data_IF_263829058250
#
_entry.id   IF_263829058250
#
_cell.length_a   1.000
_cell.length_b   1.000
_cell.length_c   1.000
_cell.angle_alpha   90.00
_cell.angle_beta   90.00
_cell.angle_gamma   90.00
#
_symmetry.space_group_name_H-M   'P 1'
#
loop_
_entity.id
_entity.type
_entity.pdbx_description
1 polymer ?
#
# COMPACT_ATOMS: atom_id res chain seq x y z
N UNK A 1 -14.93 12.95 -12.72
CA UNK A 1 -13.60 12.25 -12.27
C UNK A 1 -13.38 12.17 -11.11
N UNK A 2 -13.81 13.13 -9.96
CA UNK A 2 -13.23 12.43 -8.62
C UNK A 2 -14.37 11.04 -8.15
N UNK A 3 -15.43 11.22 -8.60
CA UNK A 3 -16.10 9.97 -8.45
C UNK A 3 -15.77 8.34 -9.08
N UNK A 4 -15.23 8.57 -10.18
CA UNK A 4 -14.86 7.43 -10.83
C UNK A 4 -13.33 7.30 -10.14
N UNK A 5 -12.61 7.85 -9.86
CA UNK A 5 -11.46 7.64 -9.07
C UNK A 5 -11.74 7.30 -8.20
N UNK A 6 -12.29 7.93 -7.47
CA UNK A 6 -13.58 6.77 -5.99
C UNK A 6 -13.84 5.41 -6.13
N UNK A 7 -14.46 4.92 -6.86
CA UNK A 7 -15.24 3.80 -7.82
C UNK A 7 -13.68 2.95 -7.79
N UNK A 8 -12.73 4.00 -8.92
CA UNK A 8 -11.15 2.57 -8.89
C UNK A 8 -10.64 2.05 -7.40
N UNK A 9 -10.62 3.38 -6.61
CA UNK A 9 -10.05 3.03 -5.43
C UNK A 9 -10.70 1.79 -4.61
N UNK A 10 -11.91 2.28 -4.52
CA UNK A 10 -13.03 1.02 -3.70
C UNK A 10 -12.37 -0.15 -4.53
N UNK A 11 -12.29 -0.81 -5.91
CA UNK A 11 -12.23 -1.77 -6.45
C UNK A 11 -10.94 -2.28 -5.76
N UNK A 12 -10.17 -1.55 -6.17
CA UNK A 12 -8.72 -1.58 -5.76
C UNK A 12 -8.30 -2.40 -3.98
N UNK A 13 -8.77 -1.72 -3.37
CA UNK A 13 -9.42 -1.24 -2.03
C UNK A 13 -9.85 -3.18 -1.61
N UNK A 14 -11.25 -3.32 -1.97
CA UNK A 14 -12.07 -4.78 -1.92
C UNK A 14 -10.78 -5.54 -2.49
N UNK A 15 -10.64 -5.45 -3.25
CA UNK A 15 -9.85 -6.79 -3.83
C UNK A 15 -8.35 -7.13 -3.23
N UNK A 16 -7.63 -5.82 -2.40
CA UNK A 16 -6.65 -6.03 -1.76
C UNK A 16 -7.09 -6.67 -0.36
N UNK A 17 -8.42 -6.25 0.17
CA UNK A 17 -8.77 -6.98 1.34
C UNK A 17 -9.07 -8.08 0.96
N UNK A 18 -9.62 -8.79 0.09
CA UNK A 18 -9.76 -10.13 -0.74
C UNK A 18 -8.85 -11.05 -0.90
N UNK A 19 -7.54 -10.47 -1.32
CA UNK A 19 -5.96 -11.48 -1.35
C UNK A 19 -5.53 -11.39 -0.03
N UNK A 20 -5.24 -10.68 0.68
CA UNK A 20 -4.66 -10.64 1.86
C UNK A 20 -5.72 -11.42 3.24
N UNK A 21 -6.94 -11.56 2.74
CA UNK A 21 -7.93 -12.51 3.84
C UNK A 21 -7.49 -13.91 3.30
N UNK A 22 -7.44 -13.93 1.68
CA UNK A 22 -6.75 -15.25 1.50
C UNK A 22 -5.37 -15.55 1.57
N UNK A 23 -4.84 -14.78 1.80
CA UNK A 23 -3.10 -14.72 2.23
C UNK A 23 -2.33 -15.35 1.20
N UNK A 24 -3.02 -14.93 -0.48
CA UNK A 24 -2.66 -14.83 -1.94
C UNK A 24 -1.37 -13.75 -1.87
N UNK A 25 -1.65 -12.62 -0.94
CA UNK A 25 -0.58 -11.81 -0.99
C UNK A 25 0.03 -11.23 -0.06
N UNK A 26 0.75 -12.11 1.05
CA UNK A 26 1.17 -11.97 1.83
C UNK A 26 2.32 -10.65 1.69
N UNK A 27 2.91 -10.85 0.17
CA UNK A 27 4.07 -10.01 0.28
C UNK A 27 3.96 -8.88 -0.34
N UNK A 28 2.44 -8.47 -0.23
CA UNK A 28 2.67 -6.97 -0.63
C UNK A 28 1.75 -6.27 0.42
N UNK A 29 1.99 -6.30 1.36
CA UNK A 29 1.43 -5.26 3.13
C UNK A 29 1.45 -4.28 2.52
N UNK A 30 1.96 -3.62 1.84
CA UNK A 30 2.17 -2.03 1.47
C UNK A 30 0.88 -1.67 0.39
N UNK A 31 0.13 -2.51 -0.09
CA UNK A 31 -1.09 -1.90 -1.08
C UNK A 31 -2.15 -1.38 -0.16
N UNK A 32 -2.76 -2.42 0.87
CA UNK A 32 -3.70 -2.03 1.42
C UNK A 32 -4.10 -0.58 2.51
N UNK A 33 -2.75 -0.62 3.21
CA UNK A 33 -2.39 0.48 3.79
C UNK A 33 -3.05 1.95 2.28
N UNK A 34 -2.03 2.11 1.80
CA UNK A 34 -1.83 2.86 0.99
C UNK A 34 -3.31 3.36 0.21
N UNK A 35 -3.90 2.45 -0.17
CA UNK A 35 -5.54 1.68 -0.83
C UNK A 35 -6.40 2.44 0.36
N UNK A 36 -6.36 2.70 1.39
CA UNK A 36 -7.08 3.00 2.50
C UNK A 36 -7.24 4.42 2.84
N UNK A 37 -5.84 4.47 2.84
CA UNK A 37 -5.14 6.11 3.14
C UNK A 37 -5.97 7.05 1.80
N UNK A 38 -5.60 6.69 0.80
CA UNK A 38 -5.86 7.09 -0.89
C UNK A 38 -7.94 7.05 -0.46
N UNK A 39 -8.86 5.92 -0.06
CA UNK A 39 -9.90 5.97 -0.21
C UNK A 39 -10.86 7.11 0.55
N UNK A 40 -9.74 7.25 2.10
CA UNK A 40 -10.16 8.50 2.92
C UNK A 40 -10.12 9.42 2.49
N UNK A 41 -9.02 10.34 1.96
CA UNK A 41 -8.46 11.39 1.16
C UNK A 41 -10.01 11.50 0.31
N UNK A 42 -10.33 10.56 -0.22
CA UNK A 42 -11.58 10.47 -1.65
C UNK A 42 -12.92 11.38 -0.95
N UNK A 43 -13.20 10.34 -0.05
CA UNK A 43 -14.25 10.37 0.57
C UNK A 43 -14.47 12.18 1.27
N UNK A 44 -13.67 12.12 2.23
CA UNK A 44 -13.56 13.63 2.34
C UNK A 44 -13.34 14.74 1.16
N UNK A 45 -13.11 14.60 0.06
CA UNK A 45 -12.91 15.73 -0.66
C UNK A 45 -13.82 15.19 -1.22
N UNK A 46 -15.04 14.36 -1.29
CA UNK A 46 -15.93 14.17 -2.45
C UNK A 46 -16.99 14.66 -1.40
N UNK A 47 -16.87 14.67 0.01
CA UNK A 47 -18.14 14.95 1.11
C UNK A 47 -18.00 16.80 1.31
N UNK A 48 -17.08 17.24 1.35
CA UNK A 48 -16.64 18.84 1.12
C UNK A 48 -17.12 19.12 0.07
N UNK A 49 -16.99 18.65 -1.22
CA UNK A 49 -17.78 19.10 -2.48
C UNK A 49 -19.05 18.78 -2.74
N UNK A 50 -19.91 18.07 -1.90
CA UNK A 50 -21.18 17.93 -1.73
C UNK A 50 -21.55 19.06 -0.52
N UNK A 51 -20.77 19.35 0.44
CA UNK A 51 -21.23 20.47 1.03
C UNK A 51 -21.20 22.28 1.06
N UNK A 52 -20.29 21.94 0.04
CA UNK A 52 -20.14 23.26 -1.11
C UNK A 52 -21.12 23.73 -1.55
N UNK A 53 -21.98 22.53 -2.46
CA UNK A 53 -22.25 22.87 -3.50
C UNK A 53 -23.41 23.41 -3.49
N UNK A 54 -23.86 24.12 -2.45
CA UNK A 54 -24.99 25.03 -1.76
C UNK A 54 -24.86 26.08 -1.23
N UNK A 55 -23.39 26.93 -1.23
CA UNK A 55 -23.17 28.33 -0.95
C UNK A 55 -23.20 28.73 -2.01
N UNK A 56 -24.13 30.18 -1.65
CA UNK A 56 -24.47 31.57 -2.58
C UNK A 56 -22.46 31.58 -3.07
N UNK A 57 -22.50 32.26 -4.35
CA UNK A 57 -21.14 32.67 -4.68
C UNK A 57 -20.55 34.07 -3.93
N UNK A 58 -19.84 34.06 -3.33
CA UNK A 58 -19.19 35.66 -3.10
C UNK A 58 -18.93 37.08 -3.91
N UNK A 59 -19.63 37.84 -3.80
CA UNK A 59 -19.57 38.88 -4.82
C UNK A 59 -18.23 39.35 -4.92
N UNK A 60 -17.30 39.26 -5.59
CA UNK A 60 -15.99 39.88 -5.86
C UNK A 60 -16.18 41.49 -6.46
N UNK A 61 -16.70 42.19 -6.80
CA UNK A 61 -17.38 43.86 -6.71
C UNK A 61 -18.00 44.05 -6.39
N UNK A 62 -18.46 44.39 -5.05
CA UNK A 62 -19.55 45.22 -4.69
C UNK A 62 -20.31 46.74 -4.77
N UNK A 63 -19.17 47.58 -5.61
CA UNK A 63 -19.02 48.60 -6.18
C UNK A 63 -19.93 48.73 -7.40
N UNK A 64 -19.64 47.32 -8.44
CA UNK A 64 -19.98 46.89 -9.61
C UNK A 64 -21.56 46.39 -9.01
N UNK A 65 -22.06 45.54 -7.71
CA UNK A 65 -22.86 45.38 -7.90
C UNK A 65 -24.25 46.16 -7.24
N UNK A 66 -23.54 46.89 -6.65
CA UNK A 66 -24.46 48.32 -5.79
C UNK A 66 -24.52 49.32 -7.42
N UNK A 67 -23.73 49.48 -8.45
CA UNK A 67 -23.89 50.30 -8.92
C UNK A 67 -25.18 49.75 -10.39
N UNK A 68 -25.50 48.12 -10.55
CA UNK A 68 -25.99 47.45 -10.94
C UNK A 68 -27.80 47.19 -10.03
N UNK A 69 -27.50 47.64 -9.14
CA UNK A 69 -29.00 47.99 -8.54
C UNK A 69 -29.25 46.01 -8.00
N UNK A 70 -28.07 44.92 -7.63
CA UNK A 70 -28.07 44.10 -6.88
C UNK A 70 -27.14 43.96 -5.35
N UNK A 71 -27.35 45.62 -5.28
CA UNK A 71 -27.02 45.77 -3.75
C UNK A 71 -28.01 46.04 -2.82
N UNK A 72 -29.24 45.44 -1.99
CA UNK A 72 -30.33 45.97 -1.48
C UNK A 72 -30.61 45.05 0.17
N UNK A 73 -31.25 45.64 0.86
CA UNK A 73 -32.12 45.19 2.34
C UNK A 73 -32.55 43.92 1.86
N UNK A 74 -32.30 43.11 3.15
CA UNK A 74 -33.28 41.83 3.33
C UNK A 74 -33.45 42.03 4.58
N UNK A 75 -34.96 41.12 4.91
CA UNK A 75 -35.03 40.95 6.29
C UNK A 75 -35.17 39.73 6.91
N UNK A 76 -34.60 39.28 8.17
CA UNK A 76 -34.07 37.56 8.35
C UNK A 76 -35.32 37.25 8.77
N UNK A 77 -35.71 36.11 8.38
CA UNK A 77 -37.19 35.51 8.96
C UNK A 77 -36.82 34.34 9.74
N UNK A 78 -36.01 33.63 9.44
CA UNK A 78 -35.38 32.35 10.13
C UNK A 78 -33.41 31.69 9.92
N UNK A 79 -32.99 31.55 11.36
CA UNK A 79 -31.83 31.09 11.05
C UNK A 79 -31.58 29.78 11.31
N UNK A 80 -31.48 28.79 11.27
CA UNK A 80 -31.00 27.36 11.14
C UNK A 80 -29.82 26.87 11.27
N UNK A 81 -29.17 25.64 12.05
CA UNK A 81 -27.92 25.68 12.01
C UNK A 81 -27.77 24.79 11.27
N UNK A 82 -26.98 24.58 10.08
CA UNK A 82 -27.46 22.85 9.59
C UNK A 82 -26.22 21.80 10.38
N UNK A 83 -25.49 21.86 11.74
CA UNK A 83 -25.31 20.96 12.22
C UNK A 83 -23.95 20.94 12.04
N UNK A 84 -23.16 21.88 10.78
CA UNK A 84 -21.49 21.83 10.11
C UNK A 84 -21.35 23.33 10.69
N UNK A 85 -19.54 23.16 10.82
CA UNK A 85 -18.80 24.44 11.18
C UNK A 85 -17.96 24.81 10.73
N UNK A 86 -17.06 25.77 10.35
CA UNK A 86 -15.29 25.85 9.67
C UNK A 86 -15.00 26.80 10.83
N UNK A 87 -13.83 26.31 11.17
CA UNK A 87 -13.44 27.11 12.40
C UNK A 87 -14.25 28.02 13.20
N UNK A 88 -14.48 26.98 14.00
CA UNK A 88 -15.67 27.42 15.27
C UNK A 88 -16.66 28.37 14.86
N UNK A 89 -17.09 28.98 13.44
CA UNK A 89 -18.11 29.38 12.52
C UNK A 89 -19.32 27.93 12.15
N UNK A 90 -20.33 28.52 12.79
CA UNK A 90 -21.64 27.23 12.35
C UNK A 90 -21.67 28.07 11.36
N UNK A 91 -22.43 27.06 9.69
CA UNK A 91 -22.82 26.99 8.66
C UNK A 91 -24.36 26.96 8.95
N UNK A 92 -25.27 28.25 8.85
CA UNK A 92 -26.54 28.44 9.13
C UNK A 92 -27.20 28.66 7.38
N UNK A 93 -28.62 27.84 6.74
CA UNK A 93 -29.39 28.02 6.14
C UNK A 93 -30.40 29.19 6.98
N UNK A 94 -30.30 30.53 6.13
CA UNK A 94 -30.97 31.93 6.29
C UNK A 94 -32.03 32.23 5.39
N UNK A 95 -33.12 32.11 5.86
CA UNK A 95 -34.17 32.55 5.29
C UNK A 95 -34.81 34.16 5.65
N UNK A 96 -34.64 34.92 3.97
CA UNK A 96 -34.11 35.94 3.74
C UNK A 96 -35.64 36.54 2.87
N UNK A 97 -36.16 37.80 3.02
CA UNK A 97 -37.32 38.34 2.85
C UNK A 97 -36.57 39.79 2.11
N UNK A 98 -35.92 39.63 0.86
CA UNK A 98 -35.36 40.08 -0.37
C UNK A 98 -36.15 41.34 -0.34
N UNK A 99 -35.42 42.83 -0.76
CA UNK A 99 -36.24 44.12 -1.12
C UNK A 99 -35.42 44.91 -2.35
N UNK A 100 -35.53 43.82 -3.38
CA UNK A 100 -34.69 44.72 -4.29
C UNK A 100 -35.11 46.07 -4.82
N UNK A 101 -34.44 46.65 -5.67
CA UNK A 101 -35.30 48.18 -6.24
C UNK A 101 -35.55 48.02 -7.29
N UNK A 102 -35.31 46.61 -8.05
CA UNK A 102 -35.47 46.91 -9.55
C UNK A 102 -36.55 45.75 -9.83
N UNK A 103 -37.16 44.82 -8.45
CA UNK A 103 -38.68 43.85 -8.43
C UNK A 103 -38.93 44.28 -7.46
N UNK A 104 -40.33 42.91 -7.51
CA UNK A 104 -41.52 43.28 -5.96
C UNK A 104 -40.33 42.02 -5.18
N UNK A 105 -40.69 42.24 -3.86
CA UNK A 105 -39.71 41.79 -2.61
C UNK A 105 -39.84 40.17 -3.10
N UNK A 106 -39.63 39.33 -2.70
CA UNK A 106 -39.43 37.81 -2.38
C UNK A 106 -38.57 36.88 -1.08
N UNK A 107 -39.25 36.32 -1.07
CA UNK A 107 -38.49 35.13 -0.31
C UNK A 107 -37.29 34.04 -0.89
N UNK A 108 -36.39 34.10 -0.04
CA UNK A 108 -35.30 32.55 -0.58
C UNK A 108 -34.76 32.61 0.82
N UNK A 109 -34.12 31.64 0.50
CA UNK A 109 -32.99 30.80 1.41
C UNK A 109 -32.03 30.73 1.05
N UNK A 110 -30.58 31.24 1.96
CA UNK A 110 -29.32 31.23 1.61
C UNK A 110 -28.33 30.79 2.57
N UNK A 111 -27.80 29.80 2.49
CA UNK A 111 -26.74 29.15 3.44
C UNK A 111 -25.40 29.98 3.10
N UNK A 112 -25.00 30.40 4.54
CA UNK A 112 -23.66 31.12 4.91
C UNK A 112 -22.62 30.52 6.20
N UNK A 113 -21.83 31.51 5.72
CA UNK A 113 -20.97 31.03 7.25
C UNK A 113 -20.88 31.97 7.82
N UNK A 114 -21.45 31.64 9.16
CA UNK A 114 -22.08 33.52 10.40
C UNK A 114 -20.76 33.29 11.24
N UNK A 115 -20.09 34.28 11.51
CA UNK A 115 -19.20 34.52 12.59
C UNK A 115 -20.26 34.50 14.10
N UNK A 116 -19.88 33.54 14.82
CA UNK A 116 -20.62 33.49 16.45
C UNK A 116 -20.73 34.70 16.53
N UNK A 117 -20.31 36.15 17.02
CA UNK A 117 -20.38 37.14 17.34
C UNK A 117 -21.36 38.09 16.77
N UNK A 118 -21.60 37.87 15.29
CA UNK A 118 -22.48 38.38 14.48
C UNK A 118 -23.97 37.73 14.74
N UNK A 119 -24.09 36.76 14.89
CA UNK A 119 -25.63 35.74 15.33
C UNK A 119 -26.51 37.12 16.06
N UNK A 120 -26.39 37.85 17.04
CA UNK A 120 -27.11 38.93 17.64
C UNK A 120 -27.54 39.66 16.51
N UNK A 121 -27.14 39.93 15.22
CA UNK A 121 -27.17 40.71 13.89
C UNK A 121 -28.12 39.87 13.73
N UNK A 122 -27.97 38.54 13.22
CA UNK A 122 -29.12 37.81 12.67
C UNK A 122 -30.03 37.24 13.16
N UNK A 123 -30.73 37.77 13.99
CA UNK A 123 -31.86 37.43 14.71
C UNK A 123 -32.70 37.67 13.82
N UNK A 124 -34.42 37.10 13.89
CA UNK A 124 -35.40 36.81 13.68
C UNK A 124 -35.90 38.37 13.58
N UNK A 125 -36.07 39.17 12.44
CA UNK A 125 -36.16 40.54 11.93
C UNK A 125 -35.40 41.87 11.61
N UNK A 126 -33.83 41.06 12.29
CA UNK A 126 -32.96 41.88 11.78
C UNK A 126 -33.58 41.80 10.29
N UNK A 127 -32.57 43.77 9.76
CA UNK A 127 -32.52 43.95 8.25
C UNK A 127 -31.16 44.15 8.36
N UNK A 128 -30.30 43.33 7.26
CA UNK A 128 -29.16 42.95 6.64
C UNK A 128 -28.90 43.19 5.08
N UNK A 129 -27.96 43.48 4.85
CA UNK A 129 -27.48 44.17 3.36
C UNK A 129 -26.91 42.83 2.93
N UNK A 130 -27.41 42.52 1.76
CA UNK A 130 -27.27 41.22 0.79
C UNK A 130 -26.93 41.97 0.05
N UNK A 131 -26.07 41.28 -1.27
CA UNK A 131 -25.99 41.35 -2.26
C UNK A 131 -26.57 40.34 -3.21
N UNK A 132 -26.73 39.87 -4.76
CA UNK A 132 -27.40 39.12 -5.35
C UNK A 132 -26.42 38.95 -6.31
N UNK A 133 -25.59 37.68 -6.68
CA UNK A 133 -24.21 37.10 -7.47
C UNK A 133 -24.83 37.30 -8.57
N UNK A 134 -25.69 36.62 -9.21
CA UNK A 134 -26.51 36.76 -9.99
C UNK A 134 -28.54 37.01 -10.56
N UNK A 135 -28.23 38.29 -11.17
CA UNK A 135 -29.35 39.20 -10.99
C UNK A 135 -30.73 38.38 -11.45
N UNK A 136 -30.56 36.96 -12.05
CA UNK A 136 -31.58 35.96 -12.55
C UNK A 136 -31.97 35.20 -11.35
N UNK A 137 -31.42 35.31 -10.76
CA UNK A 137 -31.40 33.86 -9.27
C UNK A 137 -31.81 34.47 -8.08
N UNK A 138 -32.74 33.85 -7.36
CA UNK A 138 -33.05 34.21 -5.79
C UNK A 138 -32.01 34.07 -4.59
N UNK A 139 -30.86 33.72 -5.02
CA UNK A 139 -29.82 33.41 -4.67
C UNK A 139 -29.19 34.93 -4.02
N UNK A 140 -28.45 34.53 -2.68
CA UNK A 140 -28.06 35.91 -1.90
C UNK A 140 -27.24 35.97 -1.29
N UNK A 141 -25.69 37.19 -0.95
CA UNK A 141 -25.14 36.66 -0.05
C UNK A 141 -25.00 37.77 1.13
N UNK A 142 -24.78 37.75 2.07
CA UNK A 142 -24.75 38.21 3.26
C UNK A 142 -23.29 39.24 2.99
N UNK A 143 -23.33 40.76 2.86
CA UNK A 143 -22.17 41.19 2.65
C UNK A 143 -21.52 41.68 4.33
N UNK A 144 -20.26 41.54 3.97
CA UNK A 144 -19.61 42.07 5.22
C UNK A 144 -18.04 42.06 5.14
N UNK A 145 -17.73 43.50 5.21
CA UNK A 145 -18.42 44.44 5.93
C UNK A 145 -19.28 45.08 4.64
N UNK A 146 -20.88 45.33 5.60
CA UNK A 146 -21.63 46.48 4.87
C UNK A 146 -21.24 47.53 4.08
N UNK A 147 -21.16 47.92 2.98
CA UNK A 147 -20.92 49.21 2.52
C UNK A 147 -21.92 50.65 3.48
N UNK A 148 -21.28 51.75 4.23
CA UNK A 148 -21.61 52.05 4.85
C UNK A 148 -23.27 52.96 4.98
N UNK A 149 -23.20 53.48 3.59
CA UNK A 149 -24.63 53.99 3.00
C UNK A 149 -25.46 53.02 3.22
N UNK A 150 -25.39 51.99 3.16
CA UNK A 150 -26.52 51.13 2.66
C UNK A 150 -27.05 50.33 4.40
N UNK A 151 -25.86 50.18 5.28
CA UNK A 151 -25.99 50.38 6.93
C UNK A 151 -27.23 51.18 7.35
N UNK A 152 -26.26 52.58 7.12
CA UNK A 152 -27.35 53.94 7.54
C UNK A 152 -28.98 53.40 6.82
N UNK A 153 -29.60 52.33 5.63
CA UNK A 153 -30.57 52.52 5.34
C UNK A 153 -31.18 51.46 6.06
N UNK A 154 -30.44 50.40 6.10
CA UNK A 154 -30.56 49.32 7.11
C UNK A 154 -30.96 49.55 8.39
N UNK A 155 -30.49 50.44 9.12
CA UNK A 155 -31.29 51.53 10.24
C UNK A 155 -32.01 51.88 10.85
N UNK A 156 -32.41 52.67 9.75
CA UNK A 156 -33.47 53.66 9.49
C UNK A 156 -34.95 52.99 8.87
N UNK A 157 -34.78 52.04 8.13
CA UNK A 157 -35.79 51.31 7.29
C UNK A 157 -37.04 50.58 8.02
N UNK A 158 -38.14 51.12 7.72
CA UNK A 158 -39.02 50.97 8.42
C UNK A 158 -40.15 50.08 7.44
N UNK A 159 -40.09 50.30 6.38
CA UNK A 159 -41.01 49.54 5.40
C UNK A 159 -40.70 47.79 5.31
N UNK A 160 -39.26 47.57 5.21
CA UNK A 160 -38.81 46.13 5.32
C UNK A 160 -39.41 45.41 6.63
N UNK A 161 -39.15 46.30 7.57
CA UNK A 161 -39.73 45.80 9.25
C UNK A 161 -41.09 45.75 8.90
N UNK A 162 -42.45 46.51 8.65
CA UNK A 162 -43.70 46.13 8.65
C UNK A 162 -43.67 44.99 7.35
N UNK A 163 -43.18 44.96 6.75
CA UNK A 163 -43.17 43.42 5.58
C UNK A 163 -43.25 42.38 6.45
N UNK A 164 -44.41 41.76 6.12
CA UNK A 164 -44.04 40.21 7.28
C UNK A 164 -43.94 39.28 6.12
N UNK A 165 -44.44 39.01 5.13
CA UNK A 165 -44.44 37.80 3.57
C UNK A 165 -44.31 38.64 2.22
N UNK A 166 -43.70 37.75 1.29
CA UNK A 166 -43.37 37.95 0.09
C UNK A 166 -43.55 36.75 -0.71
N UNK A 167 -43.49 36.89 -1.73
CA UNK A 167 -44.06 35.24 -2.42
C UNK A 167 -42.48 34.69 -2.64
N UNK A 168 -42.21 33.95 -2.59
CA UNK A 168 -40.99 32.78 -2.74
C UNK A 168 -40.48 32.90 -3.99
N UNK A 169 -39.70 33.16 -4.31
CA UNK A 169 -39.28 32.92 -5.25
C UNK A 169 -38.32 32.05 -5.59
N UNK A 170 -38.56 30.81 -6.12
CA UNK A 170 -38.20 29.75 -7.13
C UNK A 170 -37.86 29.81 -8.01
N UNK A 171 -36.72 29.93 -8.55
CA UNK A 171 -36.34 30.05 -9.93
C UNK A 171 -36.23 28.49 -10.28
N UNK A 172 -36.92 27.99 -11.69
CA UNK A 172 -36.79 26.49 -12.28
C UNK A 172 -35.19 26.14 -12.20
N UNK A 173 -35.09 25.18 -11.64
CA UNK A 173 -33.58 24.93 -11.98
C UNK A 173 -33.38 24.80 -12.83
N UNK A 174 -32.05 25.42 -13.31
CA UNK A 174 -31.49 26.00 -14.57
C UNK A 174 -31.77 25.12 -15.73
N UNK A 175 -32.42 25.35 -16.50
CA UNK A 175 -32.49 24.44 -17.88
C UNK A 175 -30.86 24.05 -18.15
N UNK A 176 -30.84 23.00 -17.74
CA UNK A 176 -29.39 22.01 -17.84
C UNK A 176 -28.78 21.67 -16.69
N UNK A 177 -29.38 22.17 -15.69
CA UNK A 177 -28.44 22.67 -14.17
C UNK A 177 -29.84 21.37 -13.19
N UNK A 178 -30.30 20.62 -13.82
CA UNK A 178 -31.39 20.13 -13.07
C UNK A 178 -30.02 18.94 -11.60
N UNK A 179 -30.67 18.99 -10.62
CA UNK A 179 -29.65 18.15 -9.65
C UNK A 179 -29.67 16.89 -10.22
N UNK A 180 -30.19 16.27 -11.20
CA UNK A 180 -29.99 14.92 -12.27
C UNK A 180 -28.70 15.46 -13.30
N UNK A 181 -28.46 16.34 -13.49
CA UNK A 181 -28.05 16.53 -14.77
C UNK A 181 -26.05 17.21 -14.63
N UNK A 182 -25.95 17.48 -13.41
CA UNK A 182 -24.52 17.54 -12.97
C UNK A 182 -24.13 15.92 -12.62
N UNK A 183 -23.67 15.35 -13.74
CA UNK A 183 -23.21 14.19 -13.53
C UNK A 183 -23.87 12.65 -13.14
N UNK A 184 -25.11 12.49 -13.77
CA UNK A 184 -24.99 10.84 -13.89
C UNK A 184 -23.90 10.77 -14.40
N UNK A 185 -22.72 10.40 -14.05
CA UNK A 185 -21.38 9.13 -14.42
C UNK A 185 -22.82 7.88 -14.83
N UNK A 186 -22.59 7.22 -15.85
CA UNK A 186 -23.50 6.44 -15.72
C UNK A 186 -23.13 4.92 -14.70
N UNK A 187 -23.93 4.45 -14.21
CA UNK A 187 -23.66 3.33 -13.37
C UNK A 187 -22.51 2.38 -14.02
N UNK A 188 -22.89 2.27 -15.34
CA UNK A 188 -21.92 1.63 -16.02
C UNK A 188 -20.39 2.14 -16.15
N UNK A 189 -20.37 3.15 -15.88
CA UNK A 189 -18.85 4.19 -16.00
C UNK A 189 -18.09 3.74 -14.47
N UNK A 190 -19.16 3.94 -13.31
CA UNK A 190 -18.94 3.91 -12.13
C UNK A 190 -18.46 2.26 -11.62
N UNK A 191 -19.04 1.06 -12.52
CA UNK A 191 -19.04 -0.30 -12.43
C UNK A 191 -17.69 -0.63 -13.50
N UNK A 192 -16.79 0.19 -14.39
CA UNK A 192 -15.80 -0.29 -15.40
C UNK A 192 -14.78 0.47 -14.70
N UNK A 193 -14.67 1.43 -13.97
CA UNK A 193 -13.86 2.28 -13.33
C UNK A 193 -13.88 1.26 -11.95
N UNK A 194 -14.67 0.54 -11.12
CA UNK A 194 -14.71 -0.21 -10.54
C UNK A 194 -13.87 -2.05 -10.40
N UNK A 195 -13.85 -2.40 -11.88
CA UNK A 195 -13.92 -3.18 -12.86
C UNK A 195 -12.14 -2.61 -12.82
N UNK A 196 -11.38 -1.87 -13.47
CA UNK A 196 -10.12 -1.34 -13.85
C UNK A 196 -9.22 -1.24 -12.20
N UNK A 197 -9.53 -1.16 -11.55
CA UNK A 197 -9.44 -0.88 -10.13
C UNK A 197 -9.17 -2.48 -9.44
N UNK A 198 -9.73 -3.76 -9.94
CA UNK A 198 -9.94 -4.86 -9.46
C UNK A 198 -8.65 -5.18 -10.47
N UNK A 199 -8.91 -4.96 -11.77
CA UNK A 199 -7.88 -5.71 -12.54
C UNK A 199 -6.20 -4.71 -12.48
N UNK A 200 -6.03 -3.78 -11.70
CA UNK A 200 -5.21 -3.23 -11.13
C UNK A 200 -4.32 -3.74 -10.05
N UNK A 201 -5.10 -4.28 -9.56
CA UNK A 201 -4.78 -5.19 -8.05
C UNK A 201 -4.52 -7.09 -8.17
N UNK A 202 -5.05 -7.26 -9.52
CA UNK A 202 -5.41 -8.13 -9.41
C UNK A 202 -3.97 -8.55 -10.15
N UNK A 203 -3.57 -7.64 -10.85
CA UNK A 203 -2.67 -8.17 -12.00
C UNK A 203 -1.18 -8.42 -12.04
N UNK A 204 -1.03 -8.37 -10.76
CA UNK A 204 0.53 -8.88 -10.15
C UNK A 204 0.68 -10.40 -10.09
N UNK A 205 -0.67 -10.64 -9.37
CA UNK A 205 -0.94 -12.14 -8.73
C UNK A 205 -1.67 -13.02 -10.04
N UNK A 206 -2.05 -12.54 -10.97
CA UNK A 206 -3.01 -13.23 -11.67
C UNK A 206 -3.31 -14.10 -11.84
N UNK A 207 -2.03 -15.10 -11.72
CA UNK A 207 -1.78 -16.47 -12.44
C UNK A 207 -2.34 -17.59 -10.54
N UNK A 208 -2.03 -17.29 -9.43
CA UNK A 208 -2.92 -17.56 -8.69
C UNK A 208 -3.83 -17.24 -8.28
N UNK A 209 -4.36 -16.00 -8.74
CA UNK A 209 -5.86 -15.71 -9.00
C UNK A 209 -6.72 -16.10 -9.78
N UNK A 210 -5.58 -16.83 -10.83
CA UNK A 210 -6.57 -17.67 -12.11
C UNK A 210 -7.01 -19.18 -11.61
N UNK A 211 -5.92 -19.62 -11.05
CA UNK A 211 -5.69 -20.72 -10.29
C UNK A 211 -7.25 -21.14 -9.43
N UNK A 212 -6.79 -20.25 -8.71
CA UNK A 212 -8.31 -19.95 -7.66
C UNK A 212 -9.63 -19.80 -8.22
N UNK A 213 -9.90 -18.97 -9.19
CA UNK A 213 -10.95 -18.73 -10.12
C UNK A 213 -11.01 -19.93 -10.86
N UNK A 214 -10.50 -20.79 -11.24
CA UNK A 214 -10.42 -22.13 -11.73
C UNK A 214 -10.80 -23.10 -10.95
N UNK A 215 -10.92 -23.06 -9.68
CA UNK A 215 -11.17 -23.99 -8.97
C UNK A 215 -10.11 -25.02 -8.33
N UNK A 216 -8.62 -24.48 -8.20
CA UNK A 216 -7.68 -24.58 -7.34
C UNK A 216 -7.91 -24.43 -5.54
N UNK A 217 -7.59 -25.11 -4.84
CA UNK A 217 -7.89 -24.64 -3.65
C UNK A 217 -7.01 -23.70 -3.24
N UNK A 218 -6.92 -22.71 -2.46
CA UNK A 218 -6.34 -21.84 -2.20
C UNK A 218 -4.76 -22.33 -1.17
N UNK A 219 -5.33 -23.18 -0.30
CA UNK A 219 -3.69 -23.93 0.21
C UNK A 219 -2.73 -24.13 -0.84
N UNK A 220 -3.33 -25.43 -1.88
CA UNK A 220 -2.33 -25.62 -2.89
C UNK A 220 -1.48 -24.41 -3.57
N UNK A 221 -2.26 -23.22 -3.94
CA UNK A 221 -1.60 -22.45 -4.83
C UNK A 221 -0.65 -21.94 -4.29
N UNK A 222 -1.32 -21.41 -2.27
CA UNK A 222 -0.40 -21.18 -1.39
C UNK A 222 1.60 -21.98 -1.17
N UNK A 223 0.88 -23.33 -1.16
CA UNK A 223 1.92 -23.91 -1.07
C UNK A 223 2.87 -23.86 -2.06
N UNK A 224 2.29 -24.16 -3.60
CA UNK A 224 3.07 -23.79 -4.92
C UNK A 224 3.98 -22.67 -4.74
N UNK A 225 3.23 -21.76 -4.12
CA UNK A 225 3.62 -20.15 -4.31
C UNK A 225 4.99 -19.59 -3.56
N UNK A 226 4.90 -20.63 -1.99
CA UNK A 226 5.73 -21.07 -1.34
C UNK A 226 7.21 -21.56 -1.66
N UNK A 227 6.50 -22.46 -2.27
CA UNK A 227 7.67 -23.64 -2.73
C UNK A 227 8.27 -23.06 -3.68
N UNK A 228 7.60 -22.39 -4.72
CA UNK A 228 8.26 -21.63 -5.93
C UNK A 228 9.07 -20.21 -5.30
N UNK A 229 8.89 -19.68 -4.35
CA UNK A 229 9.46 -18.47 -3.76
C UNK A 229 10.62 -19.15 -2.54
N UNK A 230 10.67 -20.69 -1.95
CA UNK A 230 11.73 -21.23 -1.44
C UNK A 230 12.79 -21.72 -2.82
N UNK A 231 12.51 -21.81 -3.61
CA UNK A 231 12.94 -22.06 -4.84
C UNK A 231 14.10 -20.84 -5.34
N UNK A 232 13.26 -19.92 -5.48
CA UNK A 232 13.47 -18.78 -5.88
C UNK A 232 15.14 -17.76 -5.09
N UNK A 233 14.74 -18.15 -3.31
CA UNK A 233 15.70 -18.21 -2.75
C UNK A 233 16.89 -18.96 -2.20
N UNK A 234 16.82 -20.37 -3.24
CA UNK A 234 17.61 -21.29 -3.16
C UNK A 234 19.38 -20.56 -3.33
N UNK A 235 20.14 -21.31 -3.02
CA UNK A 235 21.52 -21.14 -3.23
C UNK A 235 22.31 -22.27 -4.39
N UNK A 236 21.42 -23.24 -3.99
CA UNK A 236 21.85 -24.72 -4.75
C UNK A 236 22.24 -24.51 -6.62
N UNK A 237 21.30 -23.43 -6.87
CA UNK A 237 21.27 -23.42 -8.18
C UNK A 237 23.08 -23.24 -8.77
N UNK A 238 23.79 -23.99 -10.18
CA UNK A 238 25.29 -23.72 -9.77
C UNK A 238 25.97 -22.20 -10.10
N UNK A 239 25.02 -21.53 -10.42
CA UNK A 239 25.66 -20.25 -10.92
C UNK A 239 25.33 -19.18 -9.56
N UNK A 240 24.43 -19.90 -8.65
CA UNK A 240 24.12 -19.22 -7.30
C UNK A 240 25.12 -19.21 -6.07
N UNK A 241 25.30 -20.96 -6.19
CA UNK A 241 26.43 -21.43 -5.08
C UNK A 241 27.38 -20.89 -6.09
N UNK A 242 28.26 -20.58 -7.03
CA UNK A 242 29.20 -20.07 -7.84
C UNK A 242 29.65 -18.82 -6.79
N UNK A 243 28.35 -17.96 -6.73
CA UNK A 243 28.49 -16.55 -6.38
C UNK A 243 28.61 -16.67 -5.38
N UNK A 244 28.19 -17.55 -4.56
CA UNK A 244 27.92 -17.46 -2.72
C UNK A 244 29.50 -17.58 -2.25
N UNK A 245 30.22 -18.59 -3.14
CA UNK A 245 31.58 -18.94 -3.09
C UNK A 245 32.37 -17.81 -3.30
N UNK A 246 32.07 -17.20 -4.52
CA UNK A 246 32.86 -15.88 -5.11
C UNK A 246 32.89 -14.82 -4.00
N UNK A 247 31.86 -14.92 -2.79
CA UNK A 247 31.38 -13.90 -2.50
C UNK A 247 32.07 -13.90 -0.80
N UNK A 248 32.68 -15.26 -0.32
CA UNK A 248 32.83 -15.96 0.67
C UNK A 248 34.42 -15.37 0.54
N UNK A 249 34.92 -15.94 -0.62
CA UNK A 249 36.43 -15.86 -0.65
C UNK A 249 37.18 -14.39 -1.15
N UNK A 250 36.02 -13.65 -1.51
CA UNK A 250 36.56 -12.39 -1.73
C UNK A 250 36.52 -11.57 -0.18
N UNK A 251 35.76 -12.14 0.63
CA UNK A 251 35.28 -11.44 2.05
C UNK A 251 36.18 -11.72 3.14
N UNK A 252 36.42 -12.86 2.87
CA UNK A 252 37.38 -13.33 3.43
C UNK A 252 39.28 -13.34 3.22
N UNK A 253 39.60 -12.92 1.71
CA UNK A 253 40.20 -12.61 1.29
C UNK A 253 41.18 -13.90 1.39
N UNK A 254 41.06 -14.78 0.90
CA UNK A 254 41.95 -15.98 1.08
C UNK A 254 41.41 -16.99 0.29
N UNK A 255 41.35 -17.84 0.00
CA UNK A 255 40.79 -19.35 -0.94
C UNK A 255 41.11 -20.86 -0.21
N UNK A 256 41.93 -20.58 1.17
CA UNK A 256 41.97 -21.97 1.77
C UNK A 256 40.97 -21.50 2.80
N UNK A 257 40.07 -22.72 3.07
CA UNK A 257 39.01 -23.05 3.53
C UNK A 257 38.99 -24.40 4.56
N UNK A 258 38.88 -24.42 6.16
CA UNK A 258 38.94 -26.04 6.17
C UNK A 258 37.09 -26.31 6.51
N UNK A 259 36.30 -26.32 5.91
CA UNK A 259 34.71 -26.24 5.86
C UNK A 259 34.17 -24.61 5.11
N UNK A 260 33.13 -25.36 4.30
CA UNK A 260 31.66 -24.74 3.58
C UNK A 260 30.30 -25.18 4.11
N UNK A 261 29.54 -24.91 4.61
CA UNK A 261 28.22 -25.19 4.43
C UNK A 261 27.28 -24.64 4.19
N UNK A 262 26.46 -25.19 3.33
CA UNK A 262 25.55 -24.47 2.60
C UNK A 262 24.05 -25.17 2.96
N UNK A 263 23.60 -24.02 3.03
CA UNK A 263 21.85 -24.21 3.84
C UNK A 263 21.04 -23.63 2.28
N UNK A 264 20.04 -23.64 2.51
CA UNK A 264 18.60 -23.22 1.65
C UNK A 264 19.29 -22.11 1.04
N UNK A 265 19.06 -20.89 1.98
CA UNK A 265 19.18 -19.57 1.51
C UNK A 265 20.26 -19.01 2.59
N UNK A 266 21.24 -19.66 3.03
CA UNK A 266 22.76 -18.85 3.50
C UNK A 266 23.73 -19.95 3.58
N UNK A 267 25.01 -19.58 3.57
CA UNK A 267 25.93 -20.47 3.62
C UNK A 267 26.76 -20.03 4.44
N UNK A 268 27.49 -20.56 5.67
CA UNK A 268 28.42 -21.01 6.78
C UNK A 268 29.97 -21.49 6.40
N UNK A 269 31.05 -20.50 6.14
CA UNK A 269 32.23 -21.10 6.07
C UNK A 269 33.07 -20.16 6.98
N UNK A 270 34.09 -21.84 7.31
CA UNK A 270 35.46 -21.61 8.37
C UNK A 270 36.95 -21.77 7.33
N UNK A 271 37.27 -20.37 7.15
CA UNK A 271 38.74 -20.03 6.52
C UNK A 271 39.79 -19.85 7.62
N UNK A 272 41.40 -20.03 6.64
CA UNK A 272 42.33 -18.92 7.13
C UNK A 272 42.06 -17.50 7.73
N UNK A 273 42.25 -17.31 8.89
CA UNK A 273 42.34 -15.75 8.93
C UNK A 273 43.91 -14.94 8.43
N UNK A 274 44.66 -15.72 7.41
CA UNK A 274 45.37 -14.98 6.57
C UNK A 274 46.21 -16.23 5.85
N UNK A 275 46.53 -15.60 4.43
CA UNK A 275 47.72 -16.50 4.15
C UNK A 275 48.49 -16.91 5.20
N UNK A 276 48.82 -18.67 5.20
CA UNK A 276 49.48 -19.24 6.35
C UNK A 276 49.44 -18.75 7.44
N UNK A 277 48.18 -18.67 8.16
CA UNK A 277 47.80 -18.55 9.33
C UNK A 277 47.42 -20.14 9.94
N UNK A 278 47.93 -20.22 11.08
CA UNK A 278 47.27 -21.46 11.93
C UNK A 278 45.86 -21.29 12.77
N UNK A 279 45.03 -20.37 12.47
CA UNK A 279 44.01 -20.28 12.78
C UNK A 279 42.69 -19.63 11.82
N UNK A 280 41.50 -20.19 12.30
CA UNK A 280 40.64 -19.97 11.06
C UNK A 280 39.25 -18.94 12.04
N UNK A 281 38.97 -18.49 10.85
CA UNK A 281 37.92 -17.40 11.67
C UNK A 281 36.65 -17.81 10.82
N UNK A 282 35.19 -17.43 11.06
CA UNK A 282 34.20 -17.85 10.13
C UNK A 282 33.24 -17.05 9.85
N UNK A 283 32.62 -17.27 8.46
CA UNK A 283 32.19 -16.08 7.89
C UNK A 283 30.78 -16.80 7.68
N UNK A 284 29.42 -16.03 7.72
CA UNK A 284 28.33 -15.96 6.99
C UNK A 284 27.93 -15.34 5.55
N UNK A 285 27.50 -15.78 4.69
CA UNK A 285 26.98 -15.52 3.65
C UNK A 285 25.51 -15.38 3.59
N UNK A 286 24.38 -14.20 3.32
CA UNK A 286 23.28 -14.55 3.70
C UNK A 286 22.53 -13.37 3.06
N UNK A 287 21.45 -13.27 2.19
CA UNK A 287 20.88 -12.11 1.49
C UNK A 287 21.72 -11.70 0.12
N UNK A 288 22.83 -12.11 0.14
CA UNK A 288 24.07 -11.45 -1.24
C UNK A 288 25.03 -11.01 -0.66
N UNK A 289 25.40 -11.22 0.92
CA UNK A 289 26.61 -10.08 1.38
C UNK A 289 26.91 -11.44 2.46
N UNK A 290 28.40 -11.44 2.17
CA UNK A 290 29.54 -12.35 3.44
C UNK A 290 29.76 -11.33 4.49
N UNK A 291 29.53 -12.27 5.48
CA UNK A 291 29.95 -11.11 6.94
C UNK A 291 30.68 -11.94 7.84
N UNK A 292 32.06 -11.48 8.06
CA UNK A 292 33.03 -11.88 9.31
C UNK A 292 32.66 -11.90 10.23
N UNK A 293 32.09 -13.28 11.11
CA UNK A 293 31.51 -13.36 12.58
C UNK A 293 32.94 -13.42 13.62
N UNK A 294 34.51 -13.19 13.24
CA UNK A 294 35.64 -13.43 14.64
C UNK A 294 35.92 -15.05 14.14
N UNK A 295 36.33 -15.05 15.06
CA UNK A 295 37.64 -16.61 15.20
C UNK A 295 36.47 -17.80 15.26
N UNK A 296 36.69 -18.79 14.65
CA UNK A 296 35.91 -20.03 14.88
C UNK A 296 35.79 -20.68 16.39
N UNK A 297 34.54 -20.88 16.64
CA UNK A 297 34.58 -21.80 18.45
C UNK A 297 35.47 -22.88 18.77
N UNK A 298 35.59 -23.72 17.28
CA UNK A 298 36.53 -24.50 17.89
C UNK A 298 37.78 -24.40 16.40
N UNK A 299 39.23 -24.32 17.20
CA UNK A 299 39.93 -24.20 16.24
C UNK A 299 40.85 -25.57 15.80
N UNK A 300 40.90 -25.90 14.38
CA UNK A 300 42.03 -27.10 14.34
C UNK A 300 43.30 -26.93 15.31
N UNK A 301 43.87 -28.18 15.65
CA UNK A 301 44.78 -28.24 15.73
C UNK A 301 45.89 -28.00 14.87
N UNK A 302 47.00 -27.04 14.77
CA UNK A 302 47.70 -26.40 14.45
C UNK A 302 48.67 -27.99 13.44
N UNK A 303 48.72 -28.64 13.89
CA UNK A 303 49.32 -29.63 12.88
C UNK A 303 48.92 -30.49 12.52
N UNK A 304 47.18 -30.63 12.37
CA UNK A 304 46.11 -31.38 11.57
C UNK A 304 45.64 -30.16 10.65
N UNK A 305 45.67 -29.08 10.50
CA UNK A 305 45.12 -28.00 10.23
C UNK A 305 45.48 -27.82 8.56
N UNK A 306 47.34 -28.41 7.77
CA UNK A 306 47.22 -28.07 6.32
C UNK A 306 46.57 -29.32 5.92
N UNK A 307 45.93 -30.53 6.60
CA UNK A 307 45.19 -31.46 6.47
C UNK A 307 43.23 -30.86 6.11
N UNK A 308 43.37 -30.54 6.76
CA UNK A 308 42.20 -30.28 6.49
C UNK A 308 41.80 -28.75 5.38
N UNK A 309 42.96 -27.98 5.42
CA UNK A 309 42.48 -26.46 4.64
C UNK A 309 42.60 -27.06 2.71
N UNK A 310 41.12 -27.12 2.44
CA UNK A 310 41.08 -26.90 0.92
C UNK A 310 41.04 -25.86 -0.02
N UNK A 311 41.37 -25.33 -1.10
CA UNK A 311 41.64 -24.20 -2.36
C UNK A 311 40.03 -24.19 -2.52
N UNK A 312 38.91 -23.37 -1.78
CA UNK A 312 37.77 -23.60 -2.45
C UNK A 312 37.68 -23.25 -3.95
N UNK A 313 38.65 -22.06 -4.30
CA UNK A 313 38.36 -21.87 -6.13
C UNK A 313 38.69 -23.02 -7.07
N UNK A 314 39.69 -24.16 -6.54
CA UNK A 314 39.65 -25.80 -6.95
C UNK A 314 38.31 -26.90 -7.17
N UNK A 315 37.33 -26.48 -6.32
CA UNK A 315 36.48 -26.70 -5.97
C UNK A 315 35.35 -26.98 -7.38
N UNK A 316 34.86 -27.98 -7.55
CA UNK A 316 33.64 -27.86 -9.00
C UNK A 316 32.53 -27.86 -7.72
N UNK A 317 32.01 -26.10 -7.69
CA UNK A 317 30.83 -26.18 -7.12
C UNK A 317 29.57 -26.17 -8.10
N UNK A 318 29.55 -26.55 -9.45
CA UNK A 318 28.26 -26.93 -10.07
C UNK A 318 27.84 -28.43 -9.91
N UNK A 319 29.27 -29.31 -9.35
CA UNK A 319 28.27 -30.29 -8.76
C UNK A 319 26.94 -30.22 -7.35
N UNK A 320 27.18 -29.22 -6.60
CA UNK A 320 26.35 -29.36 -5.61
C UNK A 320 24.77 -29.28 -6.47
N UNK A 321 24.28 -28.57 -7.10
CA UNK A 321 23.23 -28.45 -7.96
C UNK A 321 22.25 -29.93 -8.36
N UNK A 322 23.57 -31.06 -8.65
CA UNK A 322 23.28 -32.13 -9.56
C UNK A 322 22.94 -32.98 -8.31
N UNK A 323 24.17 -33.20 -7.01
CA UNK A 323 23.82 -33.75 -6.11
C UNK A 323 22.69 -33.64 -5.32
N UNK A 324 22.17 -32.27 -4.84
CA UNK A 324 20.75 -31.73 -4.23
C UNK A 324 19.57 -32.52 -5.14
N UNK A 325 19.61 -32.40 -6.54
CA UNK A 325 18.50 -33.07 -7.07
C UNK A 325 18.37 -34.41 -6.98
N UNK A 326 19.34 -35.07 -6.57
CA UNK A 326 19.38 -36.52 -6.53
C UNK A 326 18.78 -37.18 -5.09
N UNK A 327 18.68 -36.53 -4.44
CA UNK A 327 18.53 -36.47 -3.06
C UNK A 327 16.91 -37.38 -2.94
N UNK A 328 15.74 -36.67 -3.37
CA UNK A 328 14.52 -37.58 -2.65
C UNK A 328 14.50 -38.82 -3.83
N UNK A 329 15.59 -39.21 -4.88
CA UNK A 329 15.27 -40.46 -5.28
C UNK A 329 16.24 -41.30 -4.70
N UNK A 330 17.49 -41.03 -4.09
CA UNK A 330 18.62 -41.41 -3.76
C UNK A 330 18.32 -42.05 -1.91
N UNK A 331 17.33 -40.84 -1.01
CA UNK A 331 17.04 -40.53 0.49
C UNK A 331 15.87 -41.39 0.43
N UNK A 332 15.20 -41.50 -0.81
CA UNK A 332 13.38 -42.04 -0.52
C UNK A 332 12.40 -40.79 0.28
N UNK A 333 12.91 -39.38 0.67
CA UNK A 333 12.38 -38.87 1.13
C UNK A 333 11.77 -37.16 0.26
N UNK A 334 10.60 -37.72 0.12
CA UNK A 334 10.03 -37.08 -0.85
C UNK A 334 9.99 -35.18 -0.87
N UNK A 335 10.28 -34.32 0.09
CA UNK A 335 10.23 -33.06 0.58
C UNK A 335 11.70 -32.77 1.19
N UNK A 336 13.06 -32.71 0.43
CA UNK A 336 14.34 -32.76 1.25
C UNK A 336 14.45 -31.46 1.88
N UNK A 337 15.22 -31.19 3.29
CA UNK A 337 15.69 -29.56 3.30
C UNK A 337 17.26 -30.15 3.13
N UNK A 338 17.42 -30.08 1.99
CA UNK A 338 19.20 -30.25 2.01
C UNK A 338 20.03 -29.46 2.74
N UNK A 339 20.73 -29.74 3.32
CA UNK A 339 22.61 -28.89 4.03
C UNK A 339 23.46 -29.92 3.09
N UNK A 340 24.53 -28.94 2.17
CA UNK A 340 25.36 -29.64 1.53
C UNK A 340 26.83 -29.03 2.90
N UNK A 341 27.20 -29.93 2.96
CA UNK A 341 28.83 -29.81 4.11
C UNK A 341 29.94 -30.04 3.21
N UNK A 342 31.10 -28.92 2.78
CA UNK A 342 32.14 -29.36 1.51
C UNK A 342 33.43 -29.29 2.84
N UNK A 343 34.08 -30.46 2.92
CA UNK A 343 35.45 -30.19 4.08
C UNK A 343 36.64 -31.50 2.99
N UNK A 344 37.48 -31.40 3.75
CA UNK A 344 38.68 -32.28 3.95
C UNK A 344 38.97 -33.42 4.76
N UNK A 345 39.12 -34.53 4.82
CA UNK A 345 39.01 -35.60 5.29
C UNK A 345 40.80 -35.74 5.23
N UNK A 346 41.84 -35.59 6.72
CA UNK A 346 43.33 -35.85 6.67
C UNK A 346 43.94 -36.11 4.78
N UNK A 347 43.78 -34.73 4.45
CA UNK A 347 44.25 -34.32 3.57
C UNK A 347 44.40 -35.22 1.89
N UNK A 348 42.95 -35.67 1.80
CA UNK A 348 42.10 -36.13 0.88
C UNK A 348 42.00 -35.40 0.26
N UNK A 349 40.81 -35.50 -1.11
CA UNK A 349 40.10 -34.16 -1.82
C UNK A 349 39.15 -33.91 -1.18
N UNK A 350 38.31 -32.93 -1.53
CA UNK A 350 37.42 -31.90 -0.61
C UNK A 350 36.48 -32.99 -1.06
N UNK A 351 35.48 -33.53 -0.42
CA UNK A 351 34.40 -34.38 0.06
C UNK A 351 32.68 -33.57 0.27
N UNK A 352 32.19 -33.69 -0.62
CA UNK A 352 30.54 -33.15 -0.43
C UNK A 352 29.47 -34.27 0.21
N UNK A 353 29.21 -33.56 1.68
CA UNK A 353 28.59 -34.51 2.58
C UNK A 353 27.29 -33.86 2.75
N UNK A 354 26.14 -34.68 2.04
CA UNK A 354 24.90 -33.82 1.75
C UNK A 354 24.05 -34.91 3.00
N UNK A 355 23.29 -33.77 3.95
CA UNK A 355 22.32 -34.58 4.63
C UNK A 355 20.71 -33.66 4.72
N UNK A 356 19.46 -34.53 5.04
CA UNK A 356 18.60 -33.94 4.47
C UNK A 356 17.65 -34.80 6.18
N UNK A 357 16.31 -34.13 6.16
CA UNK A 357 15.34 -34.89 7.51
C UNK A 357 14.24 -34.46 7.11
N UNK A 358 13.46 -35.36 7.25
CA UNK A 358 11.98 -34.63 7.78
C UNK A 358 11.48 -35.32 9.11
N UNK A 359 9.96 -35.07 9.31
CA UNK A 359 9.56 -35.21 10.85
C UNK A 359 9.61 -36.96 10.77
N UNK A 360 10.35 -37.65 10.17
CA UNK A 360 10.48 -38.99 10.83
C UNK A 360 11.75 -39.67 10.21
N UNK A 361 13.21 -39.23 9.29
CA UNK A 361 13.38 -39.63 8.88
C UNK A 361 14.51 -38.86 8.62
N UNK A 362 15.66 -39.64 8.94
CA UNK A 362 17.23 -38.59 8.32
C UNK A 362 17.94 -39.32 7.37
N UNK A 363 18.64 -38.70 6.66
CA UNK A 363 19.33 -39.09 5.23
C UNK A 363 21.10 -38.42 5.16
N UNK A 364 21.94 -39.38 4.87
CA UNK A 364 23.27 -38.89 4.53
C UNK A 364 23.98 -39.37 3.27
N UNK A 365 24.46 -38.66 2.89
CA UNK A 365 25.16 -39.05 1.36
C UNK A 365 26.15 -38.14 1.41
N UNK A 366 27.66 -38.79 0.98
CA UNK A 366 28.79 -38.43 1.04
C UNK A 366 29.60 -38.90 -0.47
N UNK A 367 29.45 -37.79 -1.61
CA UNK A 367 30.00 -37.62 -2.69
C UNK A 367 31.65 -36.81 -2.49
N UNK A 368 32.27 -38.15 -3.39
CA UNK A 368 34.02 -37.02 -3.65
C UNK A 368 33.56 -36.04 -4.96
N UNK A 369 34.72 -35.56 -4.80
CA UNK A 369 35.02 -34.37 -5.84
C UNK A 369 34.75 -34.03 -7.59
N UNK A 370 34.69 -35.54 -8.13
CA UNK A 370 33.85 -35.77 -9.29
C UNK A 370 32.41 -36.01 -8.55
N UNK A 371 31.89 -35.56 -8.06
CA UNK A 371 30.12 -36.16 -7.75
C UNK A 371 29.93 -37.43 -7.48
N UNK A 372 31.06 -38.60 -7.36
CA UNK A 372 30.54 -39.86 -7.61
C UNK A 372 30.31 -40.36 -6.32
N UNK A 373 28.65 -41.00 -5.78
CA UNK A 373 28.83 -41.33 -4.52
C UNK A 373 29.59 -42.24 -3.24
N UNK A 374 30.04 -42.05 -2.98
CA UNK A 374 31.02 -42.91 -2.06
C UNK A 374 30.26 -43.66 -0.58
N UNK A 375 29.40 -42.95 -0.29
CA UNK A 375 28.73 -43.66 1.10
C UNK A 375 27.45 -42.92 0.84
N UNK A 376 26.59 -43.68 1.69
CA UNK A 376 25.33 -42.99 1.52
C UNK A 376 24.36 -43.96 3.01
N UNK A 377 23.48 -43.24 3.41
CA UNK A 377 22.59 -43.91 4.83
C UNK A 377 21.76 -43.51 4.90
N UNK A 378 20.03 -43.81 4.79
CA UNK A 378 18.75 -43.56 4.81
C UNK A 378 17.82 -44.31 5.70
N UNK A 379 17.13 -43.27 6.57
CA UNK A 379 16.45 -43.99 7.59
C UNK A 379 14.93 -44.24 6.66
N UNK A 380 14.87 -44.01 5.88
CA UNK A 380 13.41 -43.67 5.01
C UNK A 380 13.30 -45.61 4.26
N UNK A 381 12.40 -45.98 4.57
CA UNK A 381 12.01 -47.45 4.15
C UNK A 381 12.06 -47.78 2.70
N UNK A 382 12.04 -48.04 2.51
CA UNK A 382 12.75 -48.80 0.69
C UNK A 382 13.33 -48.62 -0.38
N UNK A 383 14.42 -46.68 0.57
CA UNK A 383 15.40 -45.96 -0.48
C UNK A 383 16.97 -46.82 -0.51
N UNK A 384 17.43 -46.70 -1.78
CA UNK A 384 18.54 -47.57 -2.39
C UNK A 384 19.64 -47.51 -1.14
N UNK A 385 19.53 -46.06 -0.29
CA UNK A 385 20.28 -46.10 1.09
C UNK A 385 20.34 -46.76 2.11
N UNK A 386 19.48 -47.34 2.26
CA UNK A 386 18.84 -48.11 3.31
C UNK A 386 19.47 -49.81 3.13
N UNK A 387 20.00 -50.02 1.94
CA UNK A 387 20.58 -51.80 1.85
C UNK A 387 21.99 -51.88 2.08
N UNK A 388 22.93 -50.13 2.10
CA UNK A 388 24.19 -50.46 2.31
C UNK A 388 24.65 -50.21 3.78
#
# INVERSE_FOLDING_TARGET
MLRLLLSAVIGMFVTSVILTVTEIDDRHWGWLPATAITMTVLLVVVSIGRSLAGGAAPIKDVDAADREGRVFLAKVLDVRATGSSVNDNPICEIQLLAQPRNRAAYQTSTRALVNLGRLPSLQRGAIVVVGQPDAERPELTLLDPPPAHWQRLADTDTRLRATESAPEWTVPPARGRDRRGLLRIPAALLVVAFAAGVAIRVWPVREDAWAVATGTPVEQVQAEAAEAEAQAQSIFPADRTQRVIDDLVAAAGVTEFTSITLFRTYAVADALTSPGATTTDSWTWRDGEAQHQGAELIQSDPADLPDELFDATAVDWSLVAGLVAQLPELTGIDDPEPTVYVSRTSGGPAMFDLSTADDYHDAWITADATGQIVAMRSGAPGAPSAQG
#
